data_IF_955218799128
#
_entry.id   IF_955218799128
#
_cell.length_a   1.000
_cell.length_b   1.000
_cell.length_c   1.000
_cell.angle_alpha   90.00
_cell.angle_beta   90.00
_cell.angle_gamma   90.00
#
_symmetry.space_group_name_H-M   'P 1'
#
loop_
_entity.id
_entity.type
_entity.pdbx_description
1 polymer ?
#
# COMPACT_ATOMS: atom_id res chain seq x y z
N UNK A 1 6.33 7.94 12.39
CA UNK A 1 7.49 6.78 11.83
C UNK A 1 8.86 7.09 13.56
N UNK A 2 9.11 8.06 13.81
CA UNK A 2 9.88 8.32 15.25
C UNK A 2 9.60 7.33 16.54
N UNK A 3 7.65 7.15 16.73
CA UNK A 3 7.39 6.57 17.72
C UNK A 3 7.16 5.05 17.42
N UNK A 4 7.37 4.66 16.10
CA UNK A 4 6.80 3.35 15.24
C UNK A 4 8.50 2.97 16.12
N UNK A 5 9.43 3.61 15.76
CA UNK A 5 11.01 3.44 16.68
C UNK A 5 10.99 3.20 17.48
N UNK A 6 9.96 3.95 18.61
CA UNK A 6 10.47 4.00 19.96
C UNK A 6 9.72 2.76 21.02
N UNK A 7 8.53 2.64 19.94
CA UNK A 7 7.28 1.90 21.51
C UNK A 7 7.38 0.83 20.23
N UNK A 8 7.59 0.70 18.61
CA UNK A 8 6.83 -1.10 18.15
C UNK A 8 5.64 -0.54 17.42
N UNK A 9 5.77 -1.67 16.52
CA UNK A 9 4.33 -1.37 15.67
C UNK A 9 3.29 -2.41 16.36
N UNK A 10 3.58 -2.85 17.06
CA UNK A 10 2.69 -4.15 17.59
C UNK A 10 1.68 -2.82 18.90
N UNK A 11 2.78 -1.61 19.19
CA UNK A 11 2.09 -1.03 20.67
C UNK A 11 0.95 -0.26 19.68
N UNK A 12 1.24 0.56 17.93
CA UNK A 12 0.88 1.06 17.62
C UNK A 12 -0.84 0.53 16.85
N UNK A 13 -0.05 -0.85 16.26
CA UNK A 13 -1.07 -1.44 16.30
C UNK A 13 -2.33 -1.50 17.19
N UNK A 14 -1.78 -1.91 18.68
CA UNK A 14 -3.23 -2.12 19.48
C UNK A 14 -3.89 -0.96 19.76
N UNK A 15 -3.11 0.89 19.17
CA UNK A 15 -3.94 1.89 19.44
C UNK A 15 -4.69 2.04 18.66
N UNK A 16 -4.24 1.62 17.18
CA UNK A 16 -5.18 1.73 15.99
C UNK A 16 -5.95 0.74 16.84
N UNK A 17 -5.82 -0.45 16.83
CA UNK A 17 -7.43 -1.30 17.71
C UNK A 17 -8.82 -0.86 18.68
N UNK A 18 -8.05 0.03 19.40
CA UNK A 18 -8.94 0.98 20.33
C UNK A 18 -9.63 2.17 19.90
N UNK A 19 -8.79 2.55 18.19
CA UNK A 19 -9.37 3.89 18.28
C UNK A 19 -10.29 2.95 16.94
N UNK A 20 -10.07 2.55 16.04
CA UNK A 20 -10.44 2.14 14.53
C UNK A 20 -10.41 0.36 14.63
N UNK A 21 -11.28 -0.52 15.27
CA UNK A 21 -10.86 -1.89 15.45
C UNK A 21 -11.01 -2.34 14.08
N UNK A 22 -12.14 -1.90 13.15
CA UNK A 22 -12.25 -2.34 11.57
C UNK A 22 -10.88 -2.15 10.93
N UNK A 23 -10.75 -1.22 10.98
CA UNK A 23 -9.20 -0.94 10.19
C UNK A 23 -7.91 -1.56 10.92
N UNK A 24 -8.00 -2.09 12.02
CA UNK A 24 -7.24 -2.58 12.95
C UNK A 24 -6.80 -4.35 12.25
N UNK A 25 -8.32 -4.65 12.38
CA UNK A 25 -8.69 -6.28 11.93
C UNK A 25 -8.00 -6.57 10.37
N UNK A 26 -8.07 -5.54 9.37
CA UNK A 26 -7.64 -5.44 8.04
C UNK A 26 -5.93 -5.16 7.76
N UNK A 27 -5.36 -4.59 8.58
CA UNK A 27 -3.87 -3.92 8.41
C UNK A 27 -3.36 -4.90 9.69
N UNK A 28 -2.63 -5.66 8.59
CA UNK A 28 -1.57 -6.75 9.17
C UNK A 28 -0.34 -5.99 9.61
N UNK A 29 -0.24 -6.35 11.18
CA UNK A 29 1.15 -5.58 11.93
C UNK A 29 1.98 -5.47 11.25
N UNK A 30 2.66 -6.11 10.84
CA UNK A 30 3.92 -6.27 9.62
C UNK A 30 3.27 -5.09 8.59
N UNK A 31 2.93 -4.51 8.26
CA UNK A 31 1.89 -3.44 7.45
C UNK A 31 2.87 -1.92 8.16
N UNK A 32 3.56 -1.43 8.58
CA UNK A 32 3.67 -0.20 8.78
C UNK A 32 3.12 0.50 8.15
N UNK A 33 3.17 0.74 6.36
CA UNK A 33 2.72 1.63 5.50
C UNK A 33 1.32 2.39 6.05
N UNK A 34 0.56 1.12 5.77
CA UNK A 34 -0.91 1.02 6.38
C UNK A 34 -1.70 1.60 7.95
N UNK A 35 -0.59 1.02 8.45
CA UNK A 35 -0.90 1.44 9.91
C UNK A 35 -0.50 2.90 10.38
N UNK A 36 0.79 3.30 9.91
CA UNK A 36 1.04 4.25 10.32
C UNK A 36 -0.26 5.99 9.67
N UNK A 37 -0.22 5.14 8.06
CA UNK A 37 -1.43 5.94 7.29
C UNK A 37 -2.83 5.88 8.52
N UNK A 38 -3.19 5.01 8.44
CA UNK A 38 -4.42 5.00 9.59
C UNK A 38 -4.43 6.12 10.51
N UNK A 39 -3.57 5.43 11.29
CA UNK A 39 -3.59 6.46 12.82
C UNK A 39 -2.88 7.99 12.60
N UNK A 40 -2.43 8.40 11.37
CA UNK A 40 -2.39 9.69 10.65
C UNK A 40 -3.53 10.39 10.35
N UNK A 41 -4.82 9.55 9.96
CA UNK A 41 -5.72 10.16 9.27
C UNK A 41 -6.62 10.17 10.30
N UNK A 42 -6.86 9.33 11.41
CA UNK A 42 -7.49 9.78 12.81
C UNK A 42 -6.62 10.90 13.52
N UNK A 43 -5.36 10.76 13.57
CA UNK A 43 -4.45 12.29 13.96
C UNK A 43 -4.67 13.64 14.44
N UNK A 44 -4.81 13.42 12.45
CA UNK A 44 -5.11 14.90 12.08
C UNK A 44 -6.83 15.56 11.87
N UNK A 45 -7.42 14.50 10.97
CA UNK A 45 -8.80 14.77 10.94
C UNK A 45 -9.83 14.26 12.52
N UNK A 46 -9.70 13.72 13.21
CA UNK A 46 -10.05 13.22 14.19
C UNK A 46 -10.93 11.89 14.11
N UNK A 47 -11.58 12.06 12.93
CA UNK A 47 -12.10 10.55 12.37
C UNK A 47 -11.11 9.58 12.04
N UNK A 48 -11.85 8.38 12.11
CA UNK A 48 -11.14 7.29 12.14
C UNK A 48 -11.26 6.83 10.26
N UNK A 49 -10.37 5.86 9.50
CA UNK A 49 -9.86 5.40 8.73
C UNK A 49 -11.65 4.81 7.99
N UNK A 50 -11.87 3.89 8.82
CA UNK A 50 -13.42 3.35 8.40
C UNK A 50 -14.57 4.38 8.00
N UNK A 51 -14.70 5.18 9.17
CA UNK A 51 -15.38 6.17 9.17
C UNK A 51 -15.04 7.04 7.45
N UNK A 52 -13.65 7.75 7.17
CA UNK A 52 -13.74 8.57 6.41
C UNK A 52 -14.15 7.58 4.56
N UNK A 53 -13.46 6.70 4.84
CA UNK A 53 -13.45 5.25 3.84
C UNK A 53 -15.06 4.51 3.21
N UNK A 54 -16.10 5.26 4.30
CA UNK A 54 -17.43 4.65 4.08
C UNK A 54 -18.27 5.80 2.94
N UNK A 55 -17.40 7.02 3.44
CA UNK A 55 -17.98 7.86 2.19
C UNK A 55 -17.04 7.66 0.67
N UNK A 56 -17.59 6.47 0.24
CA UNK A 56 -16.94 6.59 -1.30
C UNK A 56 -16.84 8.07 -2.62
N UNK A 57 -16.06 7.60 -2.53
CA UNK A 57 -15.49 9.25 -4.07
C UNK A 57 -16.67 8.65 -5.11
N UNK A 58 -17.24 9.48 -5.80
CA UNK A 58 -18.13 9.34 -6.47
C UNK A 58 -17.51 8.01 -7.88
N UNK A 59 -18.43 7.41 -8.35
CA UNK A 59 -17.52 6.70 -9.51
C UNK A 59 -17.66 6.84 -10.79
N UNK A 60 -16.65 6.57 -11.43
CA UNK A 60 -16.48 7.27 -12.44
C UNK A 60 -17.83 7.39 -13.66
N UNK A 61 -18.60 7.96 -13.87
CA UNK A 61 -19.03 7.81 -14.66
C UNK A 61 -19.33 7.84 -16.15
N UNK A 62 -18.77 6.80 -16.39
CA UNK A 62 -18.25 5.88 -17.88
C UNK A 62 -18.67 4.01 -18.08
N UNK A 63 -19.05 4.14 -18.86
CA UNK A 63 -18.57 2.23 -19.12
C UNK A 63 -17.31 2.16 -19.82
N UNK A 64 -16.51 1.59 -18.64
CA UNK A 64 -15.38 1.16 -18.67
C UNK A 64 -15.28 -0.60 -19.36
N UNK A 65 -14.75 -0.58 -20.16
CA UNK A 65 -14.28 -1.94 -20.37
C UNK A 65 -12.51 -2.12 -20.06
N UNK A 66 -12.57 -2.97 -18.72
CA UNK A 66 -11.39 -3.53 -18.47
C UNK A 66 -10.69 -4.78 -19.59
N UNK A 67 -9.56 -4.74 -19.30
CA UNK A 67 -8.61 -5.49 -20.05
C UNK A 67 -7.65 -5.77 -19.29
N UNK A 68 -6.90 -6.96 -18.89
CA UNK A 68 -5.64 -7.24 -18.04
C UNK A 68 -4.69 -8.16 -19.69
N UNK A 69 -3.70 -7.84 -19.67
CA UNK A 69 -2.64 -8.81 -20.15
C UNK A 69 -1.33 -8.90 -19.24
N UNK A 70 -1.42 -10.49 -18.97
CA UNK A 70 -0.25 -11.07 -18.79
C UNK A 70 0.12 -12.22 -19.55
N UNK A 71 1.75 -12.57 -19.28
CA UNK A 71 1.86 -13.77 -19.49
C UNK A 71 1.26 -15.37 -18.98
N UNK A 72 1.25 -15.99 -19.85
CA UNK A 72 0.16 -17.44 -18.93
C UNK A 72 0.88 -18.23 -17.73
N UNK A 73 2.48 -17.85 -18.14
CA UNK A 73 3.00 -18.69 -17.18
C UNK A 73 4.27 -17.36 -16.46
N UNK A 74 4.55 -17.74 -14.95
CA UNK A 74 5.01 -17.15 -14.27
C UNK A 74 6.46 -16.90 -14.23
N UNK A 75 6.91 -18.13 -14.98
CA UNK A 75 8.32 -18.12 -15.25
C UNK A 75 8.60 -17.83 -16.62
N UNK A 76 7.70 -17.42 -17.53
CA UNK A 76 8.26 -16.34 -18.72
C UNK A 76 8.16 -14.93 -18.30
N UNK A 77 7.54 -14.38 -17.56
CA UNK A 77 7.16 -13.12 -16.67
C UNK A 77 8.37 -13.28 -15.72
N UNK A 78 9.24 -13.50 -15.13
CA UNK A 78 10.48 -13.57 -14.41
C UNK A 78 11.84 -13.34 -15.62
N UNK A 79 11.69 -14.33 -16.26
CA UNK A 79 12.41 -14.46 -17.31
C UNK A 79 12.57 -12.44 -18.16
N UNK A 80 11.45 -12.37 -18.68
CA UNK A 80 10.81 -10.85 -19.69
C UNK A 80 11.62 -9.63 -18.20
N UNK A 81 10.83 -10.24 -16.92
CA UNK A 81 11.94 -8.66 -16.33
C UNK A 81 13.40 -9.20 -16.20
N UNK A 82 14.02 -10.01 -16.15
CA UNK A 82 15.32 -9.92 -16.17
C UNK A 82 16.36 -9.55 -17.35
N UNK A 83 15.56 -10.10 -18.54
CA UNK A 83 16.14 -9.79 -19.69
C UNK A 83 15.59 -8.26 -19.85
N UNK A 84 14.60 -7.41 -19.35
CA UNK A 84 14.25 -5.98 -19.08
C UNK A 84 15.31 -5.11 -18.63
N UNK A 85 15.55 -5.81 -17.63
CA UNK A 85 16.47 -5.10 -16.77
C UNK A 85 18.02 -5.07 -17.13
N UNK A 86 18.36 -6.34 -17.98
CA UNK A 86 19.93 -5.72 -18.30
C UNK A 86 20.03 -4.89 -19.53
N UNK A 87 19.07 -4.97 -20.28
CA UNK A 87 18.21 -3.64 -21.34
C UNK A 87 18.62 -2.34 -20.63
N UNK A 88 18.01 -2.47 -19.21
CA UNK A 88 18.33 -0.78 -18.73
C UNK A 88 19.46 -0.79 -18.38
N UNK A 89 20.57 -1.63 -18.01
CA UNK A 89 21.98 -1.64 -17.72
C UNK A 89 22.75 -0.98 -18.74
N UNK A 90 22.61 -1.82 -19.97
CA UNK A 90 22.97 -1.31 -21.01
C UNK A 90 22.79 -0.14 -21.85
N UNK A 91 21.41 0.33 -21.15
CA UNK A 91 21.14 1.80 -21.82
C UNK A 91 21.31 2.87 -20.50
N UNK A 92 22.33 2.37 -19.63
CA UNK A 92 23.24 3.57 -19.08
C UNK A 92 22.13 4.14 -17.75
N UNK A 93 21.23 3.01 -16.95
CA UNK A 93 20.25 3.28 -16.07
C UNK A 93 21.40 3.64 -14.88
N UNK A 94 22.57 2.79 -14.61
CA UNK A 94 23.15 3.34 -13.64
C UNK A 94 23.82 4.63 -13.52
N UNK A 95 24.29 5.42 -15.03
CA UNK A 95 24.18 6.88 -14.88
C UNK A 95 23.23 7.16 -14.47
N UNK A 96 22.06 7.34 -14.48
CA UNK A 96 20.87 8.06 -14.74
C UNK A 96 20.54 8.20 -12.98
N UNK A 97 20.71 7.46 -12.08
CA UNK A 97 20.86 7.22 -10.53
C UNK A 97 21.74 7.89 -9.62
#
# INVERSE_FOLDING_TARGET
>A
EQEALTKGWSVLHDELKEIDPVSAARIHPNDPQRLSRALEVYRISGKTLTELTQTKGESLPYRVKQFAIAPKDRAELHRRIELRFDKMMEAGFEEEM
#
